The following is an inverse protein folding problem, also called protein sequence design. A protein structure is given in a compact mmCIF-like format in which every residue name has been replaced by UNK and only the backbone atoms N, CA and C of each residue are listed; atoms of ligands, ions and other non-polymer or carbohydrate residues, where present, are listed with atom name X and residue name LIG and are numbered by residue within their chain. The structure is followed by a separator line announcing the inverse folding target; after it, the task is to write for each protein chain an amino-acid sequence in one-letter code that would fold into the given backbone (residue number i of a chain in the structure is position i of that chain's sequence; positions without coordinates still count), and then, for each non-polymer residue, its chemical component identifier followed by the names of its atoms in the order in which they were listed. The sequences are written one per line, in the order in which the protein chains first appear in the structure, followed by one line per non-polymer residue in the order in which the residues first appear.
data_IF_243030639542
#
_entry.id   IF_243030639542
#
_cell.length_a   1.000
_cell.length_b   1.000
_cell.length_c   1.000
_cell.angle_alpha   90.00
_cell.angle_beta   90.00
_cell.angle_gamma   90.00
#
_symmetry.space_group_name_H-M   'P 1'
#
loop_
_entity.id
_entity.type
_entity.pdbx_description
1 polymer ?
#
# COMPACT_ATOMS: atom_id res chain seq x y z
N UNK A 1 3.79 8.32 -5.19
CA UNK A 1 2.83 8.61 -3.72
C UNK A 1 3.54 7.45 -2.64
N UNK A 2 3.76 7.96 -1.10
CA UNK A 2 4.54 6.65 -0.14
C UNK A 2 3.43 7.14 0.49
N UNK A 3 3.57 6.15 1.86
CA UNK A 3 2.41 5.59 2.60
C UNK A 3 3.21 4.82 3.65
N UNK A 4 3.27 5.06 4.84
CA UNK A 4 3.29 4.39 5.99
C UNK A 4 2.37 3.59 5.86
N UNK A 5 1.88 1.81 6.18
CA UNK A 5 1.34 1.24 6.31
C UNK A 5 1.49 0.64 7.43
N UNK A 6 0.18 0.34 8.18
CA UNK A 6 0.19 -1.01 9.32
C UNK A 6 -0.35 -2.73 8.77
N UNK A 7 0.10 -3.85 9.61
CA UNK A 7 -0.26 -4.63 9.42
C UNK A 7 0.59 -5.22 8.22
N UNK A 8 1.50 -4.81 7.77
CA UNK A 8 2.59 -5.81 6.45
C UNK A 8 3.56 -6.35 7.52
N UNK A 9 3.18 -7.63 7.81
CA UNK A 9 4.09 -7.80 8.87
C UNK A 9 5.47 -9.20 7.76
N UNK A 10 4.93 -9.44 6.87
CA UNK A 10 5.96 -10.59 6.04
C UNK A 10 5.11 -10.41 4.68
N UNK A 11 6.71 -11.02 3.82
CA UNK A 11 6.78 -11.36 2.27
C UNK A 11 5.39 -11.29 1.81
N UNK A 12 4.09 -12.36 2.18
CA UNK A 12 2.93 -12.90 2.25
C UNK A 12 2.19 -11.80 1.81
N UNK A 13 2.31 -10.74 2.96
CA UNK A 13 1.53 -9.65 2.94
C UNK A 13 1.71 -8.66 1.59
N UNK A 14 2.69 -8.53 1.65
CA UNK A 14 3.27 -7.78 0.82
C UNK A 14 2.56 -8.49 -0.82
N UNK A 15 2.81 -9.35 -0.84
CA UNK A 15 2.45 -10.32 -2.21
C UNK A 15 1.08 -10.26 -2.53
N UNK A 16 0.23 -10.26 -1.47
CA UNK A 16 -1.29 -9.96 -1.01
C UNK A 16 -1.57 -8.82 -2.00
N UNK A 17 -1.04 -7.65 -1.04
CA UNK A 17 -1.41 -6.36 -1.54
C UNK A 17 -1.15 -6.06 -3.52
N UNK A 18 0.28 -6.52 -3.66
CA UNK A 18 0.71 -6.90 -4.77
C UNK A 18 -0.39 -7.37 -6.13
N UNK A 19 -0.70 -8.43 -5.64
CA UNK A 19 -1.69 -9.18 -6.28
C UNK A 19 -3.20 -8.83 -6.20
N UNK A 20 -3.67 -8.28 -5.25
CA UNK A 20 -4.55 -7.60 -5.17
C UNK A 20 -4.97 -6.20 -6.10
N UNK A 21 -4.04 -5.63 -5.63
CA UNK A 21 -4.16 -3.66 -6.06
C UNK A 21 -3.33 -3.73 -7.45
N UNK A 22 -2.16 -4.08 -7.73
CA UNK A 22 -1.23 -3.98 -8.78
C UNK A 22 -1.99 -3.81 -10.09
N UNK A 23 -2.99 -4.55 -10.56
CA UNK A 23 -4.12 -5.07 -11.97
C UNK A 23 -5.03 -3.98 -11.85
N UNK A 24 -5.60 -2.65 -10.40
CA UNK A 24 -6.41 -1.79 -10.42
C UNK A 24 -5.27 -0.48 -10.29
N UNK A 25 -4.28 -0.42 -9.48
CA UNK A 25 -3.88 0.81 -9.38
C UNK A 25 -2.26 0.67 -9.99
N UNK A 26 -1.80 0.13 -10.39
CA UNK A 26 -0.24 -0.08 -11.04
C UNK A 26 0.95 -0.57 -10.26
N UNK A 27 1.99 -0.47 -10.61
CA UNK A 27 3.05 -0.52 -9.97
C UNK A 27 3.15 -0.25 -8.44
N UNK A 28 3.12 -1.36 -7.53
CA UNK A 28 3.36 -0.99 -6.08
C UNK A 28 4.18 -1.84 -5.62
N UNK A 29 5.41 -0.61 -4.66
CA UNK A 29 6.64 -1.29 -4.16
C UNK A 29 6.43 -1.08 -2.66
N UNK A 30 6.70 -2.21 -2.00
CA UNK A 30 6.84 -2.46 -0.55
C UNK A 30 8.01 -2.77 0.16
N UNK A 31 8.15 -1.62 0.79
CA UNK A 31 9.51 -1.72 1.74
C UNK A 31 9.20 -2.06 2.85
N UNK A 32 10.03 -3.61 3.26
CA UNK A 32 9.74 -4.12 4.35
C UNK A 32 10.61 -4.20 5.28
N UNK A 33 12.11 -2.96 5.13
CA UNK A 33 12.99 -3.12 5.88
C UNK A 33 12.68 -2.32 6.57
N UNK A 34 11.75 -1.15 6.48
CA UNK A 34 11.40 0.25 7.06
C UNK A 34 9.69 -0.79 7.85
N UNK A 35 10.28 -0.04 9.42
CA UNK A 35 9.14 -0.11 10.51
C UNK A 35 8.66 1.35 10.77
N UNK A 36 7.44 1.76 10.68
CA UNK A 36 6.70 1.11 9.85
C UNK A 36 6.92 0.70 8.25
N UNK A 37 6.23 -0.42 7.45
CA UNK A 37 6.47 -0.35 6.47
C UNK A 37 5.84 0.36 5.92
N UNK A 38 7.25 0.64 4.16
CA UNK A 38 6.11 1.77 3.13
C UNK A 38 6.10 1.13 2.55
N UNK A 39 5.04 1.76 2.16
CA UNK A 39 4.65 1.35 0.33
C UNK A 39 4.72 2.30 -0.76
N UNK A 40 4.80 2.44 -1.86
CA UNK A 40 5.02 3.67 -3.00
C UNK A 40 4.26 3.21 -4.30
N UNK A 41 3.73 4.07 -4.50
CA UNK A 41 3.14 3.77 -6.00
C UNK A 41 3.04 5.00 -6.76
N UNK A 42 2.54 4.72 -7.80
CA UNK A 42 2.72 5.68 -8.70
C UNK A 42 1.19 5.98 -8.64
N UNK A 43 0.30 7.01 -8.53
CA UNK A 43 -1.38 7.09 -8.18
C UNK A 43 -1.25 8.58 -8.25
N UNK A 44 -2.51 8.70 -9.28
CA UNK A 44 -3.12 10.34 -9.04
C UNK A 44 -4.03 10.54 -7.83
N UNK A 45 -4.11 11.98 -7.48
CA UNK A 45 -4.61 12.19 -6.28
C UNK A 45 -6.09 12.14 -6.07
N UNK A 46 -6.82 11.77 -7.58
CA UNK A 46 -8.17 11.38 -7.51
C UNK A 46 -8.43 9.94 -7.19
N UNK A 47 -7.15 8.79 -6.68
CA UNK A 47 -7.57 7.62 -6.78
C UNK A 47 -6.80 6.91 -5.74
N UNK A 48 -6.50 8.00 -4.48
CA UNK A 48 -5.83 8.18 -3.46
C UNK A 48 -7.11 7.39 -2.22
N UNK A 49 -7.79 8.03 -2.25
CA UNK A 49 -9.47 7.54 -1.54
C UNK A 49 -9.40 6.30 -1.82
N UNK A 50 -9.70 5.42 -3.04
CA UNK A 50 -10.09 4.49 -3.62
C UNK A 50 -8.86 3.51 -3.06
N UNK A 51 -7.76 3.83 -3.35
CA UNK A 51 -6.39 2.94 -3.10
C UNK A 51 -6.36 3.03 -1.18
N UNK A 52 -6.91 4.02 -0.59
CA UNK A 52 -6.62 3.62 1.00
C UNK A 52 -7.83 2.38 1.04
N UNK A 53 -9.25 2.73 0.61
CA UNK A 53 -10.60 2.14 0.87
C UNK A 53 -10.02 0.20 0.74
N UNK A 54 -9.51 0.06 -0.76
CA UNK A 54 -9.25 -1.50 -0.72
C UNK A 54 -8.17 -1.97 -0.30
N UNK A 55 -7.04 -0.84 0.32
CA UNK A 55 -6.04 -1.74 1.22
C UNK A 55 -7.09 -1.57 2.47
N UNK A 56 -7.55 -1.42 2.80
CA UNK A 56 -8.23 -1.46 4.23
C UNK A 56 -8.78 -2.30 4.42
N UNK A 57 -10.26 -2.79 3.25
CA UNK A 57 -10.51 -4.29 2.64
C UNK A 57 -9.83 -5.25 2.73
N UNK A 58 -8.46 -5.12 2.36
CA UNK A 58 -7.58 -6.12 2.57
C UNK A 58 -6.95 -6.46 3.90
N UNK A 59 -7.22 -5.35 4.70
CA UNK A 59 -6.87 -5.34 6.18
C UNK A 59 -5.90 -4.55 6.70
N UNK A 60 -4.83 -3.71 6.25
CA UNK A 60 -3.94 -2.59 5.97
C UNK A 60 -4.38 -1.31 6.06
N UNK A 61 -4.04 -0.77 7.15
CA UNK A 61 -4.32 0.37 7.42
C UNK A 61 -2.92 1.64 7.13
N UNK A 62 -3.59 2.56 6.45
CA UNK A 62 -2.29 4.02 5.83
C UNK A 62 -2.51 4.64 7.07
N UNK A 63 -1.01 4.66 7.83
CA UNK A 63 -0.80 5.32 9.28
C UNK A 63 -0.54 6.76 8.76
N UNK A 64 0.19 6.84 7.77
CA UNK A 64 0.71 8.66 7.04
C UNK A 64 0.92 8.52 5.60
N UNK A 65 0.86 9.59 5.09
CA UNK A 65 1.29 10.13 3.74
C UNK A 65 2.44 10.79 4.04
N UNK A 66 3.68 9.72 2.99
CA UNK A 66 5.07 10.19 3.01
C UNK A 66 5.02 10.65 1.52
N UNK A 67 5.57 12.50 1.26
CA UNK A 67 5.78 12.61 0.06
C UNK A 67 6.75 12.79 -0.55
#
# INVERSE_FOLDING_TARGET
MKFKVANINCQNCANLIKNSLEDIFGEIKIDLDANPRTLSLNLDNSREEEFKKELSELGFEVLEKIE
#
